data_IF_654320647203
#
_entry.id   IF_654320647203
#
_cell.length_a   1.000
_cell.length_b   1.000
_cell.length_c   1.000
_cell.angle_alpha   90.00
_cell.angle_beta   90.00
_cell.angle_gamma   90.00
#
_symmetry.space_group_name_H-M   'P 1'
#
loop_
_entity.id
_entity.type
_entity.pdbx_description
1 polymer ?
#
# COMPACT_ATOMS: atom_id res chain seq x y z
N UNK A 1 28.42 -18.69 -24.38
CA UNK A 1 27.46 -17.67 -24.66
C UNK A 1 26.31 -17.40 -23.56
N UNK A 2 26.26 -16.40 -22.71
CA UNK A 2 25.03 -16.16 -21.48
C UNK A 2 24.28 -15.96 -22.62
N UNK A 3 22.77 -16.89 -22.16
CA UNK A 3 21.51 -17.01 -22.84
C UNK A 3 21.20 -15.86 -22.01
N UNK A 4 20.75 -14.45 -22.74
CA UNK A 4 20.02 -13.38 -22.28
C UNK A 4 18.40 -13.77 -22.53
N UNK A 5 17.52 -13.37 -21.36
CA UNK A 5 16.19 -13.09 -21.01
C UNK A 5 15.79 -13.10 -22.32
N UNK A 6 15.29 -13.69 -22.86
CA UNK A 6 14.16 -12.84 -23.69
C UNK A 6 12.17 -12.95 -24.21
N UNK A 7 12.19 -13.35 -22.90
CA UNK A 7 10.70 -12.59 -22.52
C UNK A 7 10.80 -11.73 -20.89
N UNK A 8 10.09 -10.06 -21.47
CA UNK A 8 10.04 -9.34 -20.70
C UNK A 8 8.44 -9.74 -20.38
N UNK A 9 8.85 -10.14 -18.84
CA UNK A 9 7.53 -10.07 -18.27
C UNK A 9 7.29 -8.92 -17.29
N UNK A 10 5.85 -8.35 -17.95
CA UNK A 10 5.25 -7.76 -16.98
C UNK A 10 4.53 -8.14 -15.87
N UNK A 11 5.06 -7.65 -15.18
CA UNK A 11 4.09 -7.13 -13.56
C UNK A 11 3.03 -6.42 -13.16
N UNK A 12 1.92 -6.12 -12.63
CA UNK A 12 1.03 -5.47 -11.80
C UNK A 12 2.03 -4.57 -11.16
N UNK A 13 2.02 -3.17 -10.83
CA UNK A 13 2.44 -2.30 -10.03
C UNK A 13 1.32 -2.11 -9.47
N UNK A 14 1.47 -1.78 -7.73
CA UNK A 14 0.87 -1.23 -7.25
C UNK A 14 1.93 0.02 -6.47
N UNK A 15 1.68 0.68 -7.10
CA UNK A 15 2.59 2.67 -6.70
C UNK A 15 1.74 3.25 -5.30
N UNK A 16 2.65 3.53 -4.34
CA UNK A 16 2.04 4.23 -2.88
C UNK A 16 2.82 5.08 -2.67
N UNK A 17 3.05 6.21 -3.52
CA UNK A 17 3.57 7.36 -2.59
C UNK A 17 3.07 7.81 -1.44
N UNK A 18 3.84 8.03 -0.46
CA UNK A 18 3.74 9.22 0.78
C UNK A 18 3.96 10.59 0.58
N UNK A 19 4.33 10.89 -0.60
CA UNK A 19 4.74 12.36 -0.55
C UNK A 19 3.83 13.72 -0.23
N UNK A 20 2.35 13.52 -0.71
CA UNK A 20 1.73 14.34 -1.31
C UNK A 20 0.62 15.03 -0.17
N UNK A 21 1.17 14.19 1.63
CA UNK A 21 0.47 14.88 2.43
C UNK A 21 1.18 15.19 3.70
N UNK A 22 0.79 16.11 4.78
CA UNK A 22 1.11 16.25 5.50
C UNK A 22 1.04 15.64 7.01
N UNK A 23 1.95 15.22 7.56
CA UNK A 23 1.66 14.00 8.24
C UNK A 23 1.62 14.66 10.02
N UNK A 24 0.69 15.10 10.21
CA UNK A 24 0.44 16.41 11.45
C UNK A 24 -0.51 15.92 12.37
N UNK A 25 -1.42 14.85 12.00
CA UNK A 25 -2.66 14.08 13.00
C UNK A 25 -2.99 12.85 12.48
N UNK A 26 -3.14 11.84 12.79
CA UNK A 26 -3.13 10.64 12.89
C UNK A 26 -4.47 10.12 11.63
N UNK A 27 -4.94 10.88 10.71
CA UNK A 27 -6.22 11.02 9.98
C UNK A 27 -4.96 11.05 8.80
N UNK A 28 -4.44 11.89 8.57
CA UNK A 28 -3.76 12.35 7.51
C UNK A 28 -3.42 11.22 6.71
N UNK A 29 -2.78 10.19 7.35
CA UNK A 29 -1.97 8.65 6.79
C UNK A 29 -3.25 7.78 6.45
N UNK A 30 -4.15 7.80 7.75
CA UNK A 30 -5.01 6.89 6.89
C UNK A 30 -6.11 7.44 5.58
N UNK A 31 -6.31 8.91 5.74
CA UNK A 31 -7.03 9.57 4.48
C UNK A 31 -5.93 9.08 3.44
N UNK A 32 -4.50 9.56 3.25
CA UNK A 32 -3.64 8.76 2.40
C UNK A 32 -3.85 7.34 1.58
N UNK A 33 -3.87 6.48 2.60
CA UNK A 33 -3.71 5.01 2.61
C UNK A 33 -4.78 4.63 1.63
N UNK A 34 -6.57 5.04 2.20
CA UNK A 34 -7.84 5.19 1.84
C UNK A 34 -7.49 5.49 0.48
N UNK A 35 -6.89 6.86 0.34
CA UNK A 35 -7.31 7.13 -1.42
C UNK A 35 -6.28 6.52 -2.48
N UNK A 36 -5.52 5.90 -2.04
CA UNK A 36 -4.71 4.78 -2.65
C UNK A 36 -5.59 3.34 -3.00
N UNK A 37 -6.40 3.05 -1.78
CA UNK A 37 -6.88 2.24 -1.97
C UNK A 37 -8.08 1.86 -2.68
N UNK A 38 -8.76 3.27 -2.72
CA UNK A 38 -9.92 3.88 -3.50
C UNK A 38 -9.44 3.64 -5.13
N UNK A 39 -8.25 4.08 -5.23
CA UNK A 39 -8.19 4.22 -7.07
C UNK A 39 -7.67 2.97 -7.26
N UNK A 40 -7.10 1.51 -6.60
CA UNK A 40 -7.03 0.59 -6.87
C UNK A 40 -7.90 -0.22 -6.91
N UNK A 41 -8.72 -0.08 -5.94
CA UNK A 41 -10.40 -0.78 -6.27
C UNK A 41 -10.95 -0.57 -7.48
N UNK A 42 -11.12 0.67 -7.75
CA UNK A 42 -11.71 0.91 -9.39
C UNK A 42 -11.01 0.00 -10.37
N UNK A 43 -9.88 0.04 -10.63
CA UNK A 43 -9.05 -1.19 -11.47
C UNK A 43 -9.29 -2.74 -11.26
N UNK A 44 -9.46 -3.16 -9.92
CA UNK A 44 -8.96 -4.31 -9.25
C UNK A 44 -10.61 -4.91 -8.81
N UNK A 45 -11.05 -3.95 -8.47
CA UNK A 45 -12.72 -4.12 -8.01
C UNK A 45 -12.56 -4.30 -6.50
N UNK A 46 -13.58 -4.37 -5.89
CA UNK A 46 -13.75 -4.33 -4.22
C UNK A 46 -15.01 -5.05 -3.59
N UNK A 47 -15.06 -5.57 -2.04
CA UNK A 47 -15.76 -6.92 -1.86
C UNK A 47 -16.22 -5.55 -0.10
N UNK A 48 -17.09 -6.14 -0.10
CA UNK A 48 -18.28 -5.24 0.84
C UNK A 48 -17.96 -5.86 2.15
N UNK A 49 -16.80 -6.89 2.05
CA UNK A 49 -15.98 -7.85 3.49
C UNK A 49 -14.80 -7.00 4.18
N UNK A 50 -14.16 -6.42 2.79
CA UNK A 50 -12.93 -5.26 3.36
C UNK A 50 -13.01 -4.00 4.10
N UNK A 51 -13.54 -4.28 5.88
CA UNK A 51 -14.13 -3.16 6.51
C UNK A 51 -12.75 -2.32 6.99
N UNK A 52 -11.34 -3.46 7.19
CA UNK A 52 -10.21 -1.89 7.29
C UNK A 52 -9.28 -1.52 5.56
N UNK A 53 -8.66 -0.56 6.30
CA UNK A 53 -7.55 -0.92 5.20
C UNK A 53 -6.91 -1.57 4.62
N UNK A 54 -6.16 -2.39 5.97
CA UNK A 54 -5.85 -3.69 5.26
C UNK A 54 -5.92 -4.49 4.99
N UNK A 55 -7.32 -5.12 5.30
CA UNK A 55 -8.47 -6.16 4.19
C UNK A 55 -8.41 -5.96 3.10
N UNK A 56 -8.56 -4.44 2.98
CA UNK A 56 -9.10 -4.11 1.53
C UNK A 56 -8.17 -3.87 0.39
N UNK A 57 -6.34 -3.68 1.05
CA UNK A 57 -5.31 -4.03 0.26
C UNK A 57 -4.91 -5.59 0.28
N UNK A 58 -5.38 -6.03 1.47
CA UNK A 58 -4.86 -7.68 1.19
C UNK A 58 -6.24 -8.21 -0.22
N UNK A 59 -7.53 -7.96 -0.24
CA UNK A 59 -8.43 -8.09 -0.99
C UNK A 59 -7.89 -7.16 -2.75
N UNK A 60 -6.92 -6.17 -2.47
CA UNK A 60 -6.73 -6.12 -3.99
C UNK A 60 -5.63 -6.46 -4.58
N UNK A 61 -4.68 -6.70 -3.57
CA UNK A 61 -3.37 -7.84 -4.10
C UNK A 61 -3.51 -9.09 -4.37
N UNK A 62 -4.65 -9.61 -3.51
CA UNK A 62 -5.56 -11.67 -4.46
C UNK A 62 -6.14 -11.06 -5.65
N UNK A 63 -7.00 -9.89 -6.26
CA UNK A 63 -7.72 -9.62 -7.16
C UNK A 63 -6.80 -9.09 -8.22
N UNK A 64 -5.61 -8.48 -7.97
CA UNK A 64 -5.07 -7.87 -9.11
C UNK A 64 -4.10 -9.03 -9.26
N UNK A 65 -3.53 -9.91 -8.56
CA UNK A 65 -2.78 -11.44 -8.92
C UNK A 65 -3.43 -12.40 -9.86
N UNK A 66 -5.16 -12.34 -9.68
CA UNK A 66 -5.51 -12.95 -10.12
C UNK A 66 -6.42 -12.91 -11.57
N UNK A 67 -6.04 -11.31 -11.84
CA UNK A 67 -6.97 -11.03 -13.30
C UNK A 67 -5.64 -10.42 -13.82
N UNK A 68 -4.41 -10.73 -13.32
CA UNK A 68 -3.24 -10.66 -14.64
C UNK A 68 -2.17 -11.46 -14.47
N UNK A 69 -3.03 -12.33 -13.95
CA UNK A 69 -1.85 -13.71 -13.69
C UNK A 69 -0.79 -14.00 -13.53
N UNK A 70 -0.11 -12.86 -12.75
CA UNK A 70 1.31 -12.70 -12.37
C UNK A 70 1.21 -12.30 -10.62
N UNK A 71 2.22 -12.28 -10.20
CA UNK A 71 2.50 -11.77 -9.29
C UNK A 71 2.55 -10.07 -9.05
N UNK A 72 1.87 -9.85 -7.94
CA UNK A 72 1.75 -8.12 -7.83
C UNK A 72 3.49 -7.63 -7.14
N UNK A 73 3.44 -6.32 -7.80
CA UNK A 73 5.03 -5.66 -7.14
C UNK A 73 4.03 -4.48 -6.56
N UNK A 74 4.70 -3.95 -5.10
CA UNK A 74 4.26 -2.71 -4.38
C UNK A 74 5.28 -1.78 -4.47
N UNK A 75 5.42 -0.85 -4.87
CA UNK A 75 6.16 0.01 -4.83
C UNK A 75 5.61 1.08 -3.79
N UNK A 76 6.43 1.54 -2.56
CA UNK A 76 6.13 2.61 -1.73
C UNK A 76 7.49 3.63 -2.16
N UNK A 77 7.20 5.06 -2.05
CA UNK A 77 7.77 6.13 -2.13
C UNK A 77 7.69 6.88 -0.60
N UNK A 78 8.76 7.05 -0.29
CA UNK A 78 8.63 7.71 0.59
C UNK A 78 8.26 6.89 2.12
N UNK A 79 8.29 5.28 2.45
CA UNK A 79 8.17 4.90 3.20
C UNK A 79 7.94 5.75 4.61
N UNK A 80 9.05 5.81 4.94
CA UNK A 80 9.52 6.46 6.23
C UNK A 80 8.92 8.05 6.33
N UNK A 81 8.30 8.80 5.72
CA UNK A 81 7.82 10.18 5.87
C UNK A 81 7.17 10.65 6.85
N UNK A 82 6.05 9.58 6.92
CA UNK A 82 4.95 9.74 8.24
C UNK A 82 5.88 9.82 9.78
N UNK A 83 6.85 8.87 9.95
CA UNK A 83 7.61 8.67 10.83
C UNK A 83 8.08 9.52 11.23
N UNK A 84 8.83 10.24 10.08
CA UNK A 84 9.89 11.76 10.11
C UNK A 84 9.31 12.45 10.98
N UNK A 85 7.69 12.84 9.97
CA UNK A 85 7.11 13.97 10.28
C UNK A 85 6.58 14.03 12.10
N UNK A 86 6.74 12.91 12.58
CA UNK A 86 5.85 12.61 13.48
C UNK A 86 7.57 12.63 15.02
N UNK A 87 8.17 12.96 14.52
CA UNK A 87 9.57 13.20 15.35
C UNK A 87 9.34 14.36 16.54
N UNK A 88 9.34 13.67 17.81
CA UNK A 88 9.23 14.59 18.97
C UNK A 88 7.70 14.93 19.33
N UNK A 89 6.76 13.84 18.36
CA UNK A 89 5.72 13.70 19.15
C UNK A 89 5.36 11.54 19.21
N UNK A 90 5.62 11.20 20.32
CA UNK A 90 5.36 9.87 20.81
C UNK A 90 4.25 9.23 20.56
N UNK A 91 2.90 9.92 20.78
CA UNK A 91 1.26 9.75 20.78
C UNK A 91 1.36 9.52 18.91
N UNK A 92 2.03 10.25 18.15
CA UNK A 92 1.53 10.43 16.63
C UNK A 92 2.46 9.25 16.21
N UNK A 93 3.79 9.47 16.73
CA UNK A 93 4.32 8.35 16.41
C UNK A 93 4.11 6.95 16.46
N UNK A 94 3.45 7.04 17.60
CA UNK A 94 2.93 5.35 17.96
C UNK A 94 1.28 5.07 17.15
N UNK A 95 0.82 6.17 16.74
CA UNK A 95 -0.51 5.89 15.86
C UNK A 95 0.20 5.80 14.50
N UNK A 96 1.19 6.46 14.04
CA UNK A 96 1.39 6.16 12.25
C UNK A 96 1.75 4.69 12.69
N UNK A 97 2.85 4.16 13.34
CA UNK A 97 3.36 3.03 13.28
C UNK A 97 2.31 1.66 13.17
N UNK A 98 1.70 1.87 14.22
CA UNK A 98 0.29 0.73 14.39
C UNK A 98 -0.51 1.25 13.23
N UNK A 99 -0.91 2.13 12.59
CA UNK A 99 -1.55 2.13 11.15
C UNK A 99 -0.51 1.69 10.09
N UNK A 100 0.72 1.93 9.94
CA UNK A 100 1.42 0.76 8.73
C UNK A 100 2.03 -0.02 9.45
N UNK A 101 1.93 -1.17 10.45
CA UNK A 101 2.41 -2.11 10.80
C UNK A 101 0.84 -3.05 10.53
N UNK A 102 -0.34 -2.76 10.73
CA UNK A 102 -1.59 -3.04 10.33
C UNK A 102 -2.07 -3.30 8.66
N UNK A 103 -1.59 -1.92 8.04
CA UNK A 103 -1.63 -2.03 6.77
C UNK A 103 -0.42 -2.90 5.90
N UNK A 104 0.70 -2.74 6.18
CA UNK A 104 1.71 -3.95 5.65
C UNK A 104 1.65 -5.25 6.23
N UNK A 105 0.33 -5.44 7.20
CA UNK A 105 0.20 -6.99 7.57
C UNK A 105 0.03 -7.59 6.27
N UNK A 106 -0.88 -7.00 5.78
CA UNK A 106 -1.49 -7.78 4.34
C UNK A 106 -0.35 -8.43 3.23
N UNK A 107 0.89 -7.82 3.47
CA UNK A 107 1.78 -8.03 2.41
C UNK A 107 1.87 -9.52 3.00
N UNK A 108 2.01 -10.26 4.16
CA UNK A 108 2.24 -11.07 4.54
C UNK A 108 1.16 -12.40 4.42
N UNK A 109 -0.25 -12.12 4.00
CA UNK A 109 -1.06 -13.26 3.57
C UNK A 109 -1.00 -13.67 2.55
#
# INVERSE_FOLDING_TARGET
>A
MEKLEKDWVKYPVLHLDLNTEKYDIPESLENKLNGALVEWEKMYGAESSGKSLAMRFEGIIKRACRQEGQRVVILVEEYDKPMLQAIGDDALQKSFRNTLEAFYGALKS
#
